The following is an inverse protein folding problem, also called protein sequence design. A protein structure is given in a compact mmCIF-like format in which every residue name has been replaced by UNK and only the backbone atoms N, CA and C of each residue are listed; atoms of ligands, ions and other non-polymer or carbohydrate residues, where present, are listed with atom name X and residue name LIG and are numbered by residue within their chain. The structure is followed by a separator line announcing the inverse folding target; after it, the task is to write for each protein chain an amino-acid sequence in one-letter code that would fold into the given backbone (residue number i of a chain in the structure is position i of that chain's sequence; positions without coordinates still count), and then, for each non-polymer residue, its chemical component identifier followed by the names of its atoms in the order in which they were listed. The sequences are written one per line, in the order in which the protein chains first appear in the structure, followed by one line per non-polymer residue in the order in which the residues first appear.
data_IF_904549423072
#
_entry.id   IF_904549423072
#
_cell.length_a   1.000
_cell.length_b   1.000
_cell.length_c   1.000
_cell.angle_alpha   90.00
_cell.angle_beta   90.00
_cell.angle_gamma   90.00
#
_symmetry.space_group_name_H-M   'P 1'
#
loop_
_entity.id
_entity.type
_entity.pdbx_description
1 polymer ?
#
# COMPACT_ATOMS: atom_id res chain seq x y z
N UNK A 1 -1.38 0.25 -27.87
CA UNK A 1 -1.33 0.20 -26.02
C UNK A 1 -1.56 -1.15 -25.77
N UNK A 2 -1.30 -1.56 -24.84
CA UNK A 2 -1.77 -3.43 -24.44
C UNK A 2 -2.89 -3.08 -24.19
N UNK A 3 -4.01 -3.21 -24.24
CA UNK A 3 -5.02 -3.82 -23.44
C UNK A 3 -4.95 -4.51 -22.21
N UNK A 4 -4.31 -4.27 -20.78
CA UNK A 4 -4.06 -4.87 -19.83
C UNK A 4 -5.42 -5.34 -18.72
N UNK A 5 -6.51 -6.06 -19.45
CA UNK A 5 -7.54 -6.02 -18.87
C UNK A 5 -7.64 -6.74 -17.21
N UNK A 6 -7.90 -6.28 -16.62
CA UNK A 6 -7.65 -6.09 -14.82
C UNK A 6 -8.85 -7.84 -14.80
N UNK A 7 -7.59 -8.49 -14.32
CA UNK A 7 -8.48 -9.89 -13.55
C UNK A 7 -9.71 -9.85 -13.14
N UNK A 8 -10.47 -10.57 -13.86
CA UNK A 8 -12.07 -10.48 -13.15
C UNK A 8 -11.92 -10.70 -11.79
N UNK A 9 -11.69 -12.25 -11.44
CA UNK A 9 -11.60 -12.84 -10.29
C UNK A 9 -10.42 -12.61 -8.93
N UNK A 10 -9.75 -11.55 -9.79
CA UNK A 10 -8.98 -10.46 -8.43
C UNK A 10 -9.59 -9.10 -8.25
N UNK A 11 -10.42 -8.66 -9.32
CA UNK A 11 -11.61 -8.16 -8.88
C UNK A 11 -12.38 -7.97 -8.37
N UNK A 12 -13.03 -9.30 -8.60
CA UNK A 12 -14.38 -9.48 -7.50
C UNK A 12 -13.98 -9.54 -6.00
N UNK A 13 -13.04 -10.31 -6.08
CA UNK A 13 -12.27 -10.34 -4.61
C UNK A 13 -12.00 -10.15 -3.37
N UNK A 14 -10.88 -8.87 -4.42
CA UNK A 14 -10.48 -7.67 -3.06
C UNK A 14 -11.99 -6.92 -3.37
N UNK A 15 -12.07 -6.08 -4.02
CA UNK A 15 -13.12 -5.09 -3.93
C UNK A 15 -14.80 -5.72 -2.87
N UNK A 16 -15.21 -6.60 -2.81
CA UNK A 16 -16.01 -7.56 -1.84
C UNK A 16 -15.51 -8.14 -0.74
N UNK A 17 -13.84 -7.69 -0.57
CA UNK A 17 -13.39 -7.95 1.02
C UNK A 17 -12.71 -6.77 1.49
N UNK A 18 -12.38 -5.56 0.63
CA UNK A 18 -11.65 -4.60 1.12
C UNK A 18 -11.88 -4.25 2.74
N UNK A 19 -13.54 -3.74 2.86
CA UNK A 19 -14.01 -3.15 4.54
C UNK A 19 -13.55 -4.11 5.15
N UNK A 20 -14.03 -5.34 4.91
CA UNK A 20 -13.87 -6.49 5.57
C UNK A 20 -12.31 -6.50 6.72
N UNK A 21 -11.69 -6.67 5.07
CA UNK A 21 -9.95 -6.78 5.34
C UNK A 21 -9.50 -5.64 6.56
N UNK A 22 -9.85 -4.40 5.98
CA UNK A 22 -9.08 -3.33 6.62
C UNK A 22 -9.57 -3.24 8.06
N UNK A 23 -10.69 -3.82 8.45
CA UNK A 23 -11.29 -4.04 9.99
C UNK A 23 -10.41 -5.26 10.66
N UNK A 24 -10.51 -6.16 10.51
CA UNK A 24 -9.64 -7.38 10.10
C UNK A 24 -8.32 -7.78 10.54
N UNK A 25 -7.58 -6.87 9.52
CA UNK A 25 -6.17 -7.42 9.49
C UNK A 25 -5.37 -6.13 10.44
N UNK A 26 -4.77 -6.35 11.39
CA UNK A 26 -4.17 -5.93 12.65
C UNK A 26 -2.35 -4.83 11.26
N UNK A 27 -2.26 -3.64 11.94
CA UNK A 27 -1.53 -2.82 11.13
C UNK A 27 -0.11 -3.64 11.35
N UNK A 28 0.67 -2.50 10.62
CA UNK A 28 2.36 -2.93 10.61
C UNK A 28 2.61 -2.47 11.87
N UNK A 29 3.85 -3.64 12.06
CA UNK A 29 4.51 -3.44 13.76
C UNK A 29 5.32 -2.72 13.24
N UNK A 30 5.89 -1.35 14.31
CA UNK A 30 6.66 -1.07 14.71
C UNK A 30 8.06 -1.45 14.23
N UNK A 31 8.91 -2.66 14.51
CA UNK A 31 10.20 -3.05 13.77
C UNK A 31 9.81 -2.65 12.58
N UNK A 32 9.16 -3.26 11.73
CA UNK A 32 8.74 -3.08 10.48
C UNK A 32 8.77 -1.33 9.53
N UNK A 33 8.25 -0.88 10.09
CA UNK A 33 8.36 0.61 10.01
C UNK A 33 9.87 0.99 10.30
N UNK A 34 10.57 0.40 11.11
CA UNK A 34 12.11 0.93 11.46
C UNK A 34 12.94 0.20 10.58
N UNK A 35 12.81 -0.54 9.89
CA UNK A 35 14.01 -1.57 9.36
C UNK A 35 13.74 -0.34 7.73
N UNK A 36 12.18 -0.41 7.51
CA UNK A 36 11.85 0.36 6.33
C UNK A 36 12.87 2.25 6.58
N UNK A 37 12.38 2.75 7.32
CA UNK A 37 13.23 3.31 7.62
C UNK A 37 15.03 3.56 7.86
N UNK A 38 15.54 2.71 8.17
CA UNK A 38 16.55 2.38 8.21
C UNK A 38 17.61 2.10 6.71
N UNK A 39 16.67 2.02 5.89
CA UNK A 39 17.15 1.87 4.24
C UNK A 39 16.63 3.02 3.49
N UNK A 40 16.03 4.02 4.05
CA UNK A 40 16.59 5.45 3.42
C UNK A 40 15.91 6.50 4.21
N UNK A 41 16.78 7.38 4.87
CA UNK A 41 16.91 8.51 5.44
C UNK A 41 15.65 9.69 5.31
N UNK A 42 15.50 9.80 4.10
CA UNK A 42 14.65 11.19 3.65
C UNK A 42 14.29 10.82 2.05
N UNK A 43 13.75 9.15 1.85
CA UNK A 43 13.64 9.31 -0.11
C UNK A 43 12.70 10.31 -0.53
N UNK A 44 12.83 10.28 -2.02
CA UNK A 44 12.06 11.62 -2.83
C UNK A 44 10.84 11.55 -3.02
N UNK A 45 10.63 10.10 -3.46
CA UNK A 45 9.20 9.38 -4.07
C UNK A 45 9.54 8.07 -3.15
N UNK A 46 8.00 7.45 -2.61
CA UNK A 46 7.86 6.74 -2.06
C UNK A 46 6.39 6.00 -2.94
N UNK A 47 6.56 5.02 -3.41
CA UNK A 47 5.61 3.91 -4.43
C UNK A 47 5.15 2.93 -3.30
N UNK A 48 3.70 2.80 -2.82
CA UNK A 48 2.93 1.64 -1.97
C UNK A 48 2.35 0.86 -3.34
N UNK A 49 2.63 -0.25 -4.04
CA UNK A 49 2.32 -1.01 -4.80
C UNK A 49 1.94 -2.19 -4.27
N UNK A 50 0.25 -2.12 -4.85
CA UNK A 50 -0.51 -3.02 -4.39
C UNK A 50 -1.35 -2.86 -2.78
N UNK A 51 -1.31 -1.41 -2.65
CA UNK A 51 -1.69 -0.62 -1.94
C UNK A 51 -2.79 -0.95 -0.92
N UNK A 52 -3.95 -1.58 -1.52
CA UNK A 52 -5.31 -1.69 -0.94
C UNK A 52 -6.21 -1.18 -0.31
N UNK A 53 -6.40 -0.74 0.66
CA UNK A 53 -7.23 0.07 1.51
C UNK A 53 -5.95 1.54 1.82
N UNK A 54 -4.69 0.96 1.96
CA UNK A 54 -3.57 2.21 2.01
C UNK A 54 -3.26 2.04 3.59
N UNK A 55 -3.14 1.04 4.26
CA UNK A 55 -2.78 0.83 5.22
C UNK A 55 -1.14 0.72 6.36
N UNK A 56 -0.45 0.40 4.67
CA UNK A 56 1.27 0.66 4.90
C UNK A 56 1.50 2.29 3.92
N UNK A 57 0.58 2.71 3.35
CA UNK A 57 0.51 3.97 2.68
C UNK A 57 0.38 5.31 4.02
N UNK A 58 -0.25 5.02 4.85
CA UNK A 58 -0.25 5.47 6.28
C UNK A 58 0.76 5.97 6.79
N UNK A 59 1.09 4.97 7.17
CA UNK A 59 2.17 4.59 8.05
C UNK A 59 3.90 5.35 7.34
N UNK A 60 3.48 4.95 6.03
CA UNK A 60 4.81 5.72 5.29
C UNK A 60 4.79 7.26 4.88
N UNK A 61 3.82 7.51 5.65
CA UNK A 61 3.58 9.26 5.59
C UNK A 61 4.24 9.79 6.60
N UNK A 62 5.08 8.82 7.38
CA UNK A 62 5.78 9.24 8.67
C UNK A 62 7.35 9.10 8.03
N UNK A 63 7.88 9.12 7.02
CA UNK A 63 8.97 8.77 6.53
C UNK A 63 8.60 10.32 5.35
N UNK A 64 9.57 10.49 5.90
CA UNK A 64 9.60 12.38 5.09
C UNK A 64 9.88 12.75 3.69
N UNK A 65 9.75 11.63 2.81
CA UNK A 65 9.43 11.80 1.40
C UNK A 65 8.29 12.97 0.91
N UNK A 66 8.93 13.62 -0.32
CA UNK A 66 8.80 14.48 -0.99
C UNK A 66 7.31 14.02 -1.31
N UNK A 67 6.67 12.96 -2.17
CA UNK A 67 5.54 12.39 -2.98
C UNK A 67 5.36 10.86 -2.14
N UNK A 68 4.48 10.70 -2.05
CA UNK A 68 3.80 9.02 -1.82
C UNK A 68 2.95 8.54 -3.03
N UNK A 69 3.27 7.61 -3.69
CA UNK A 69 2.30 7.26 -4.40
C UNK A 69 1.19 5.80 -4.12
N UNK A 70 0.36 5.65 -4.06
CA UNK A 70 -0.27 4.37 -3.52
C UNK A 70 -0.74 4.13 -4.55
N UNK A 71 -0.39 2.63 -5.31
CA UNK A 71 -1.68 2.02 -6.80
C UNK A 71 -2.15 1.05 -6.41
N UNK A 72 -3.50 0.29 -6.22
CA UNK A 72 -4.17 -0.27 -6.07
C UNK A 72 -5.02 -0.72 -7.45
N UNK A 73 -4.29 -1.87 -8.42
CA UNK A 73 -4.62 -2.26 -9.90
C UNK A 73 -6.10 -2.91 -9.91
N UNK A 74 -6.85 -3.23 -8.58
CA UNK A 74 -8.08 -3.51 -8.40
C UNK A 74 -9.16 -2.82 -8.04
#
# INVERSE_FOLDING_TARGET
MANHNMNPIAAEGFEKAAENYEQARPTYPDDAMEFIKSLHDKPNVIVDLGAGTGKLTRLLGSMAAQEIVAIEPV
#
